data_IF_803104823348
#
_entry.id   IF_803104823348
#
_cell.length_a   1.000
_cell.length_b   1.000
_cell.length_c   1.000
_cell.angle_alpha   90.00
_cell.angle_beta   90.00
_cell.angle_gamma   90.00
#
_symmetry.space_group_name_H-M   'P 1'
#
loop_
_entity.id
_entity.type
_entity.pdbx_description
1 polymer ?
#
# COMPACT_ATOMS: atom_id res chain seq x y z
N UNK A 1 -29.97 28.65 21.50
CA UNK A 1 -29.39 28.79 20.57
C UNK A 1 -27.88 28.43 21.11
N UNK A 2 -27.41 26.85 21.21
CA UNK A 2 -26.52 26.92 21.98
C UNK A 2 -26.49 25.17 21.68
N UNK A 3 -25.62 24.97 20.78
CA UNK A 3 -24.71 23.72 20.46
C UNK A 3 -24.30 23.53 19.10
N UNK A 4 -23.97 24.77 18.61
CA UNK A 4 -23.09 24.56 17.04
C UNK A 4 -21.54 25.26 17.57
N UNK A 5 -21.10 23.52 18.14
CA UNK A 5 -19.54 23.26 18.38
C UNK A 5 -19.29 22.14 18.72
N UNK A 6 -20.37 21.14 18.38
CA UNK A 6 -19.74 19.59 18.21
C UNK A 6 -18.86 19.45 16.40
N UNK A 7 -17.83 20.20 17.17
CA UNK A 7 -16.38 19.99 16.70
C UNK A 7 -16.14 18.60 15.73
N UNK A 8 -15.98 18.88 14.30
CA UNK A 8 -15.26 18.12 13.46
C UNK A 8 -14.35 16.88 13.80
N UNK A 9 -13.72 17.74 15.33
CA UNK A 9 -12.99 16.52 15.90
C UNK A 9 -13.83 15.05 16.84
N UNK A 10 -14.77 15.52 17.35
CA UNK A 10 -15.43 14.26 17.91
C UNK A 10 -15.94 13.12 17.06
N UNK A 11 -16.70 13.60 15.52
CA UNK A 11 -16.63 12.58 14.39
C UNK A 11 -15.60 11.90 14.15
N UNK A 12 -14.32 12.53 14.13
CA UNK A 12 -13.01 12.02 13.72
C UNK A 12 -12.52 10.61 14.59
N UNK A 13 -12.98 11.37 15.80
CA UNK A 13 -12.52 10.66 17.34
C UNK A 13 -13.51 9.18 16.46
N UNK A 14 -15.00 9.12 16.53
CA UNK A 14 -15.74 8.26 16.45
C UNK A 14 -15.41 7.36 15.27
N UNK A 15 -15.08 8.44 14.20
CA UNK A 15 -14.99 7.24 13.26
C UNK A 15 -13.58 5.75 12.94
N UNK A 16 -12.39 7.17 14.15
CA UNK A 16 -11.21 6.05 14.31
C UNK A 16 -11.40 4.83 14.94
N UNK A 17 -12.47 5.61 16.33
CA UNK A 17 -13.22 3.66 17.42
C UNK A 17 -13.33 2.71 15.87
N UNK A 18 -14.60 3.28 15.28
CA UNK A 18 -15.15 2.07 14.52
C UNK A 18 -14.02 1.36 13.56
N UNK A 19 -13.27 2.28 13.08
CA UNK A 19 -12.12 1.79 11.82
C UNK A 19 -10.69 0.42 12.78
N UNK A 20 -10.95 0.78 14.09
CA UNK A 20 -10.04 0.40 15.22
C UNK A 20 -10.53 -1.45 15.23
N UNK A 21 -12.09 -1.32 14.97
CA UNK A 21 -12.65 -2.71 15.08
C UNK A 21 -12.49 -3.81 13.69
N UNK A 22 -12.56 -3.02 13.17
CA UNK A 22 -12.07 -3.39 11.61
C UNK A 22 -10.98 -3.70 11.34
N UNK A 23 -9.77 -3.05 11.80
CA UNK A 23 -8.24 -3.14 11.39
C UNK A 23 -7.65 -4.83 12.62
N UNK A 24 -8.48 -4.78 13.38
CA UNK A 24 -8.72 -6.53 14.43
C UNK A 24 -9.62 -7.55 14.09
N UNK A 25 -10.53 -7.54 13.32
CA UNK A 25 -11.24 -8.34 12.34
C UNK A 25 -10.22 -8.82 11.13
N UNK A 26 -9.48 -7.92 10.53
CA UNK A 26 -8.27 -7.99 9.47
C UNK A 26 -7.30 -9.14 10.32
N UNK A 27 -6.82 -10.64 9.18
CA UNK A 27 -6.38 -11.52 9.89
C UNK A 27 -4.58 -11.07 9.73
N UNK A 28 -3.88 -10.70 10.75
CA UNK A 28 -2.16 -10.24 10.41
C UNK A 28 -1.64 -11.03 9.68
N UNK A 29 -0.61 -10.93 8.43
CA UNK A 29 -0.38 -11.70 7.90
C UNK A 29 0.87 -12.83 8.64
N UNK A 30 0.77 -13.82 8.24
CA UNK A 30 1.94 -14.64 9.04
C UNK A 30 3.45 -14.17 8.48
N UNK A 31 4.51 -14.46 9.04
CA UNK A 31 5.72 -14.14 8.69
C UNK A 31 6.11 -15.38 7.65
N UNK A 32 5.14 -16.18 7.37
CA UNK A 32 6.21 -17.17 6.06
C UNK A 32 4.64 -16.72 4.69
N UNK A 33 3.22 -16.53 4.91
CA UNK A 33 3.05 -15.69 4.11
C UNK A 33 3.65 -14.62 3.66
N UNK A 34 3.98 -13.70 4.73
CA UNK A 34 4.01 -12.18 4.01
C UNK A 34 5.79 -12.64 3.28
N UNK A 35 6.80 -13.79 3.83
CA UNK A 35 7.65 -13.51 2.86
C UNK A 35 7.54 -14.30 1.31
N UNK A 36 6.66 -15.50 1.71
CA UNK A 36 6.14 -15.86 0.01
C UNK A 36 5.51 -14.54 -0.48
N UNK A 37 4.62 -14.35 -0.47
CA UNK A 37 4.18 -12.69 -0.73
C UNK A 37 5.24 -11.98 -1.65
N UNK A 38 6.43 -11.42 -0.46
CA UNK A 38 7.37 -10.59 -1.23
C UNK A 38 8.08 -11.62 -2.25
N UNK A 39 8.50 -12.19 -1.91
CA UNK A 39 9.52 -13.35 -2.99
C UNK A 39 8.42 -13.35 -4.58
N UNK A 40 7.22 -13.35 -4.49
CA UNK A 40 6.56 -13.61 -5.74
C UNK A 40 6.26 -12.12 -6.35
N UNK A 41 5.54 -10.98 -5.64
CA UNK A 41 6.29 -9.81 -5.93
C UNK A 41 7.51 -8.92 -6.01
N UNK A 42 8.57 -9.93 -5.42
CA UNK A 42 10.24 -9.25 -5.70
C UNK A 42 10.51 -9.47 -7.15
N UNK A 43 10.13 -11.28 -7.64
CA UNK A 43 10.64 -11.54 -8.71
C UNK A 43 9.73 -10.67 -10.12
N UNK A 44 8.43 -10.77 -9.81
CA UNK A 44 7.33 -9.99 -10.62
C UNK A 44 8.16 -8.75 -10.81
N UNK A 45 7.98 -7.54 -10.38
CA UNK A 45 8.90 -6.47 -10.11
C UNK A 45 10.31 -6.14 -10.79
N UNK A 46 10.92 -7.26 -10.24
CA UNK A 46 12.65 -7.35 -10.79
C UNK A 46 12.35 -7.84 -12.32
N UNK A 47 11.45 -8.72 -13.01
CA UNK A 47 11.23 -9.03 -14.03
C UNK A 47 10.89 -7.90 -14.91
N UNK A 48 10.08 -7.13 -14.85
CA UNK A 48 9.11 -6.31 -15.01
C UNK A 48 10.23 -5.12 -15.70
N UNK A 49 10.96 -4.74 -14.36
CA UNK A 49 11.51 -3.83 -14.45
C UNK A 49 12.76 -3.93 -15.56
N UNK A 50 13.16 -5.49 -15.04
CA UNK A 50 14.83 -5.71 -16.12
C UNK A 50 14.07 -5.33 -17.85
N UNK A 51 12.64 -5.49 -18.24
CA UNK A 51 12.27 -5.86 -19.46
C UNK A 51 12.25 -4.18 -20.09
N UNK A 52 12.02 -3.46 -19.07
CA UNK A 52 11.82 -2.14 -19.22
C UNK A 52 13.35 -1.11 -19.14
N UNK A 53 14.12 -1.68 -18.60
CA UNK A 53 15.39 -1.30 -18.47
C UNK A 53 16.09 -1.65 -20.01
N UNK A 54 16.09 -2.75 -20.28
CA UNK A 54 16.64 -2.95 -21.38
C UNK A 54 16.23 -2.41 -22.77
N UNK A 55 14.63 -1.81 -22.95
CA UNK A 55 14.06 -1.22 -23.66
C UNK A 55 14.52 0.25 -23.60
N UNK A 56 14.96 0.76 -22.65
CA UNK A 56 15.42 2.00 -22.12
C UNK A 56 17.19 1.86 -22.80
N UNK A 57 17.42 0.91 -21.97
CA UNK A 57 19.11 0.81 -22.92
C UNK A 57 19.13 0.74 -24.16
N UNK A 58 18.16 -0.20 -24.90
CA UNK A 58 18.46 0.06 -26.52
C UNK A 58 18.27 0.86 -26.84
N UNK A 59 17.17 2.10 -26.91
CA UNK A 59 16.98 3.15 -26.84
C UNK A 59 18.01 4.10 -27.03
N UNK A 60 18.49 4.54 -25.33
CA UNK A 60 19.89 4.68 -25.30
C UNK A 60 20.77 4.78 -25.94
N UNK A 61 21.03 3.52 -26.59
CA UNK A 61 22.15 3.17 -27.21
C UNK A 61 22.14 3.38 -29.03
N UNK A 62 20.37 4.09 -29.43
CA UNK A 62 20.47 4.17 -30.96
C UNK A 62 20.55 5.39 -30.61
N UNK A 63 19.99 6.33 -29.30
CA UNK A 63 19.36 7.62 -29.61
C UNK A 63 21.35 8.19 -29.42
N UNK A 64 22.20 7.76 -28.66
CA UNK A 64 24.02 8.27 -28.78
C UNK A 64 24.66 7.91 -30.34
#
# INVERSE_FOLDING_TARGET
MEQEKQSFGSKLKSFLLQNKRVLKVTRKPNKEEYKITLKVAGLGTLLIGFVGFLIYLAGALITK
#
